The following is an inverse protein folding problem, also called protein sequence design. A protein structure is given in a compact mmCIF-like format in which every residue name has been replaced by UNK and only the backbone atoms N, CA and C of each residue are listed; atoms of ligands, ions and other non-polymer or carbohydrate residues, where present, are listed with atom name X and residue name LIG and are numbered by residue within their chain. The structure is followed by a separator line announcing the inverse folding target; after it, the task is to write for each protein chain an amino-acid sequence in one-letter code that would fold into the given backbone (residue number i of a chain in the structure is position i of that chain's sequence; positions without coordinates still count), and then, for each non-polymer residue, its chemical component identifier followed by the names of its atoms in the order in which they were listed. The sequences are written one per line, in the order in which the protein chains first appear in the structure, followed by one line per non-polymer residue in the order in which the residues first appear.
data_IF_144176730586
#
_entry.id   IF_144176730586
#
_cell.length_a   1.000
_cell.length_b   1.000
_cell.length_c   1.000
_cell.angle_alpha   90.00
_cell.angle_beta   90.00
_cell.angle_gamma   90.00
#
_symmetry.space_group_name_H-M   'P 1'
#
loop_
_entity.id
_entity.type
_entity.pdbx_description
1 polymer ?
#
# COMPACT_ATOMS: atom_id res chain seq x y z
N UNK A 1 8.86 -61.78 60.41
CA UNK A 1 7.59 -60.75 60.14
C UNK A 1 8.40 -59.50 59.31
N UNK A 2 8.23 -59.45 58.29
CA UNK A 2 8.34 -58.31 57.64
C UNK A 2 7.37 -57.68 56.94
N UNK A 3 7.89 -55.94 57.78
CA UNK A 3 6.84 -54.76 57.22
C UNK A 3 7.25 -54.43 55.97
N UNK A 4 6.61 -54.16 55.46
CA UNK A 4 6.07 -53.19 53.58
C UNK A 4 6.13 -52.28 53.67
N UNK A 5 7.05 -51.61 53.19
CA UNK A 5 6.88 -49.70 53.13
C UNK A 5 5.84 -49.96 51.75
N UNK A 6 4.98 -48.38 51.99
CA UNK A 6 4.38 -48.51 50.53
C UNK A 6 4.77 -47.36 49.49
N UNK A 7 5.25 -47.74 48.14
CA UNK A 7 5.34 -46.86 47.08
C UNK A 7 4.92 -45.63 47.23
N UNK A 8 5.15 -44.34 47.22
CA UNK A 8 5.09 -43.35 46.78
C UNK A 8 4.64 -43.04 45.28
N UNK A 9 3.99 -42.18 45.37
CA UNK A 9 3.28 -42.15 43.99
C UNK A 9 4.02 -41.46 42.98
N UNK A 10 4.78 -42.05 41.64
CA UNK A 10 5.35 -41.39 40.47
C UNK A 10 4.94 -39.87 40.38
N UNK A 11 6.35 -39.20 40.45
CA UNK A 11 6.62 -37.97 40.07
C UNK A 11 6.85 -38.12 38.92
N UNK A 12 5.33 -37.19 37.99
CA UNK A 12 5.49 -37.38 36.50
C UNK A 12 6.35 -35.85 36.27
N UNK A 13 7.84 -36.51 35.94
CA UNK A 13 8.39 -35.25 35.47
C UNK A 13 7.50 -34.96 33.95
N UNK A 14 7.43 -33.66 33.45
CA UNK A 14 6.89 -33.08 32.64
C UNK A 14 7.40 -33.45 31.09
N UNK A 15 7.40 -33.53 30.75
CA UNK A 15 8.20 -33.96 29.41
C UNK A 15 8.37 -32.22 28.38
N UNK A 16 9.92 -32.29 28.70
CA UNK A 16 10.46 -30.57 28.19
C UNK A 16 9.84 -30.30 27.04
N UNK A 17 9.59 -31.00 26.01
CA UNK A 17 9.43 -30.69 24.66
C UNK A 17 7.61 -30.96 24.58
N UNK A 18 7.31 -29.80 24.78
CA UNK A 18 5.68 -29.38 24.57
C UNK A 18 5.88 -29.10 22.75
N UNK A 19 5.61 -30.48 22.18
CA UNK A 19 5.86 -30.37 20.74
C UNK A 19 4.57 -29.60 20.01
N UNK A 20 5.05 -28.21 19.74
CA UNK A 20 4.48 -27.22 18.47
C UNK A 20 4.29 -28.33 17.12
N UNK A 21 2.77 -28.57 17.38
CA UNK A 21 2.56 -29.30 15.91
C UNK A 21 3.48 -28.23 14.70
N UNK A 22 3.54 -28.84 13.59
CA UNK A 22 4.45 -28.58 12.87
C UNK A 22 3.35 -27.19 11.82
N UNK A 23 4.77 -25.67 11.75
CA UNK A 23 3.47 -24.79 10.99
C UNK A 23 2.81 -25.38 9.64
N UNK A 24 1.97 -25.47 9.57
CA UNK A 24 1.31 -26.25 8.01
C UNK A 24 2.05 -25.23 6.81
N UNK A 25 2.39 -25.79 5.92
CA UNK A 25 2.35 -25.28 4.35
C UNK A 25 1.72 -24.48 3.95
N UNK A 26 1.19 -22.82 3.27
CA UNK A 26 0.56 -22.56 3.08
C UNK A 26 0.48 -23.75 1.14
N UNK A 27 -0.63 -23.95 0.59
CA UNK A 27 -0.55 -24.28 -0.61
C UNK A 27 -0.39 -22.96 -1.70
N UNK A 28 0.12 -23.86 -2.98
CA UNK A 28 -0.01 -22.74 -3.66
C UNK A 28 -1.52 -22.08 -4.16
N UNK A 29 -2.30 -22.74 -3.94
CA UNK A 29 -3.50 -21.85 -4.13
C UNK A 29 -3.70 -20.85 -3.24
N UNK A 30 -3.59 -20.73 -1.84
CA UNK A 30 -3.52 -20.34 -0.97
C UNK A 30 -2.92 -18.94 -0.64
N UNK A 31 -1.54 -19.22 -1.56
CA UNK A 31 -0.82 -17.70 -2.09
C UNK A 31 -1.13 -17.09 -2.99
N UNK A 32 -1.86 -17.35 -4.25
CA UNK A 32 -2.81 -17.34 -5.06
C UNK A 32 -3.62 -16.47 -4.97
N UNK A 33 -4.84 -16.69 -3.66
CA UNK A 33 -5.46 -15.83 -3.13
C UNK A 33 -4.49 -14.59 -2.77
N UNK A 34 -3.85 -14.64 -1.59
CA UNK A 34 -2.93 -13.56 -1.02
C UNK A 34 -2.55 -12.83 -2.05
N UNK A 35 -1.68 -13.25 -2.88
CA UNK A 35 -1.19 -12.72 -4.16
C UNK A 35 -2.81 -11.66 -4.70
N UNK A 36 -3.75 -12.33 -5.08
CA UNK A 36 -4.86 -11.85 -5.82
C UNK A 36 -5.29 -10.24 -4.76
N UNK A 37 -4.90 -10.20 -3.48
CA UNK A 37 -5.50 -9.46 -2.73
C UNK A 37 -3.82 -8.24 -3.02
N UNK A 38 -2.96 -9.22 -2.87
CA UNK A 38 -1.70 -7.90 -2.99
C UNK A 38 -1.69 -7.01 -3.95
N UNK A 39 -1.84 -8.12 -5.08
CA UNK A 39 -2.12 -7.06 -6.73
C UNK A 39 -2.79 -5.87 -6.58
N UNK A 40 -4.01 -5.95 -5.42
CA UNK A 40 -4.96 -4.50 -5.56
C UNK A 40 -4.30 -3.21 -5.03
N UNK A 41 -3.07 -3.68 -4.47
CA UNK A 41 -2.42 -2.13 -4.55
C UNK A 41 -2.44 -1.05 -5.90
N UNK A 42 -2.23 0.30 -5.15
CA UNK A 42 -1.58 1.65 -6.04
C UNK A 42 -0.45 1.02 -6.83
N UNK A 43 -0.01 1.55 -8.22
CA UNK A 43 0.94 2.05 -8.21
C UNK A 43 0.78 3.01 -9.88
N UNK A 44 2.52 3.59 -9.64
CA UNK A 44 2.45 4.87 -10.90
C UNK A 44 1.50 4.52 -11.91
N UNK A 45 0.77 4.94 -12.32
CA UNK A 45 0.08 4.91 -13.84
C UNK A 45 -0.77 3.29 -13.89
N UNK A 46 -0.83 2.59 -12.47
CA UNK A 46 -1.08 1.05 -12.87
C UNK A 46 0.03 0.18 -13.26
N UNK A 47 1.04 0.71 -13.71
CA UNK A 47 1.97 -0.13 -13.80
C UNK A 47 2.16 -1.50 -13.62
N UNK A 48 1.78 -1.95 -12.12
CA UNK A 48 1.87 -2.95 -11.57
C UNK A 48 3.43 -3.38 -11.46
N UNK A 49 4.23 -3.13 -11.02
CA UNK A 49 6.00 -3.04 -11.86
C UNK A 49 6.27 -4.49 -10.01
N UNK A 50 5.16 -5.34 -10.30
CA UNK A 50 5.67 -6.14 -8.87
C UNK A 50 5.62 -7.74 -9.76
N UNK A 51 6.63 -8.41 -9.35
CA UNK A 51 6.69 -10.02 -9.24
C UNK A 51 6.68 -10.60 -8.33
N UNK A 52 6.21 -12.07 -7.35
CA UNK A 52 5.84 -12.45 -6.41
C UNK A 52 6.66 -13.57 -6.52
N UNK A 53 7.35 -14.55 -5.89
CA UNK A 53 7.98 -15.52 -6.08
C UNK A 53 8.08 -16.56 -4.55
N UNK A 54 7.11 -17.65 -4.20
CA UNK A 54 6.93 -18.52 -3.60
C UNK A 54 7.68 -19.47 -3.47
N UNK A 55 8.29 -19.66 -2.35
CA UNK A 55 9.16 -20.91 -1.74
C UNK A 55 8.49 -21.67 -0.37
N UNK A 56 7.90 -22.85 -0.99
CA UNK A 56 7.04 -23.58 0.03
C UNK A 56 8.02 -24.20 1.00
N UNK A 57 9.00 -24.59 0.70
CA UNK A 57 9.87 -25.23 1.88
C UNK A 57 10.33 -24.25 2.61
N UNK A 58 10.47 -23.15 2.45
CA UNK A 58 10.70 -21.53 3.63
C UNK A 58 9.32 -21.32 3.90
N UNK A 59 8.04 -21.63 3.23
CA UNK A 59 6.82 -20.58 3.41
C UNK A 59 7.36 -19.25 3.51
N UNK A 60 7.91 -18.53 2.38
CA UNK A 60 8.91 -17.37 2.50
C UNK A 60 8.09 -17.08 0.51
N UNK A 61 6.82 -15.53 0.57
CA UNK A 61 6.83 -14.83 -0.59
C UNK A 61 7.59 -14.06 -1.08
N UNK A 62 8.23 -13.70 -1.66
CA UNK A 62 9.70 -12.78 -2.25
C UNK A 62 8.58 -11.94 -3.16
N UNK A 63 8.62 -10.52 -2.60
CA UNK A 63 8.24 -9.62 -3.06
C UNK A 63 9.44 -9.03 -4.14
N UNK A 64 9.40 -8.63 -5.47
CA UNK A 64 10.36 -8.43 -6.60
C UNK A 64 10.05 -7.15 -7.77
N UNK A 65 10.70 -6.43 -7.77
CA UNK A 65 10.62 -5.14 -8.95
C UNK A 65 10.82 -5.92 -10.21
N UNK A 66 9.70 -5.47 -10.92
CA UNK A 66 9.64 -6.36 -12.38
C UNK A 66 10.33 -5.51 -13.36
N UNK A 67 11.80 -5.32 -13.61
CA UNK A 67 12.24 -4.48 -14.74
C UNK A 67 11.71 -4.18 -15.96
N UNK A 68 10.92 -4.67 -16.25
CA UNK A 68 10.20 -4.70 -17.52
C UNK A 68 8.85 -3.74 -17.63
N UNK A 69 8.26 -3.32 -16.51
CA UNK A 69 7.53 -2.57 -16.17
C UNK A 69 8.06 -1.06 -15.52
N UNK A 70 9.32 -0.74 -15.83
CA UNK A 70 10.21 0.93 -15.32
C UNK A 70 9.26 1.97 -16.10
N UNK A 71 9.18 2.58 -16.04
CA UNK A 71 8.96 4.26 -16.01
C UNK A 71 10.29 5.12 -16.59
N UNK A 72 10.49 5.21 -17.63
CA UNK A 72 11.92 5.70 -17.61
C UNK A 72 12.27 7.42 -17.51
N UNK A 73 11.38 8.02 -17.53
CA UNK A 73 11.41 9.33 -17.76
C UNK A 73 11.18 10.02 -16.46
N UNK A 74 9.86 9.23 -16.33
CA UNK A 74 8.86 9.99 -14.62
C UNK A 74 9.47 9.42 -13.95
N UNK A 75 10.15 7.90 -13.70
CA UNK A 75 10.95 7.59 -12.17
C UNK A 75 11.96 6.82 -13.00
N UNK A 76 13.17 8.04 -13.06
CA UNK A 76 14.23 7.29 -13.62
C UNK A 76 15.07 6.13 -12.55
N UNK A 77 15.16 6.74 -11.37
CA UNK A 77 15.45 5.96 -10.23
C UNK A 77 14.80 4.83 -9.66
N UNK A 78 13.58 4.63 -9.73
CA UNK A 78 12.42 3.24 -9.96
C UNK A 78 11.93 3.66 -8.26
N UNK A 79 11.83 4.94 -7.85
CA UNK A 79 11.28 5.05 -6.41
C UNK A 79 9.63 5.25 -6.61
N UNK A 80 9.19 5.46 -7.89
CA UNK A 80 7.47 5.20 -7.65
C UNK A 80 7.58 3.72 -7.67
N UNK A 81 8.30 3.16 -8.31
CA UNK A 81 7.99 1.24 -8.77
C UNK A 81 8.65 0.43 -7.31
N UNK A 82 9.29 1.25 -6.72
CA UNK A 82 9.27 0.79 -5.08
C UNK A 82 8.23 1.13 -3.80
N UNK A 83 7.85 2.32 -4.38
CA UNK A 83 6.53 2.82 -3.51
C UNK A 83 5.33 2.14 -3.67
N UNK A 84 5.07 2.00 -5.22
CA UNK A 84 4.05 0.80 -5.62
C UNK A 84 4.51 -1.09 -5.11
N UNK A 85 5.51 -1.21 -5.08
CA UNK A 85 6.08 -2.93 -4.85
C UNK A 85 5.66 -2.70 -3.28
N UNK A 86 5.81 -1.58 -2.31
CA UNK A 86 5.84 -1.90 -0.31
C UNK A 86 4.45 -1.62 -0.77
N UNK A 87 3.50 -0.74 -1.18
CA UNK A 87 2.18 -1.14 -1.13
C UNK A 87 1.37 -2.51 -1.40
N UNK A 88 1.84 -3.26 -2.98
CA UNK A 88 1.76 -4.78 -2.82
C UNK A 88 2.23 -5.60 -1.63
N UNK A 89 3.20 -5.38 -0.92
CA UNK A 89 3.74 -6.42 -0.01
C UNK A 89 2.94 -5.40 1.51
N UNK A 90 2.12 -4.32 1.29
CA UNK A 90 1.57 -4.14 3.00
C UNK A 90 0.55 -5.11 2.55
N UNK A 91 -0.60 -5.10 0.93
CA UNK A 91 -1.58 -5.81 1.05
C UNK A 91 -1.54 -7.37 1.37
N UNK A 92 -0.42 -7.59 0.66
CA UNK A 92 0.10 -9.05 1.21
C UNK A 92 0.07 -9.17 2.22
N UNK A 93 0.90 -8.67 3.72
CA UNK A 93 0.56 -8.84 4.75
C UNK A 93 -0.32 -8.65 5.44
N UNK A 94 -1.67 -7.37 5.15
CA UNK A 94 -2.83 -7.51 5.23
C UNK A 94 -3.82 -9.11 5.07
N UNK A 95 -3.34 -9.66 3.94
CA UNK A 95 -4.34 -10.60 3.33
C UNK A 95 -3.66 -11.67 3.97
N UNK A 96 -2.49 -12.01 4.22
CA UNK A 96 -1.57 -13.51 5.11
C UNK A 96 -2.23 -13.13 6.43
N UNK A 97 -2.48 -11.64 7.35
CA UNK A 97 -2.85 -11.70 8.49
C UNK A 97 -4.67 -11.81 8.87
N UNK A 98 -5.21 -11.67 7.80
CA UNK A 98 -6.75 -12.09 7.40
C UNK A 98 -6.97 -13.91 7.45
N UNK A 99 -6.12 -14.32 6.78
CA UNK A 99 -5.81 -15.59 6.33
C UNK A 99 -5.33 -16.47 7.39
N UNK A 100 -5.04 -15.85 8.65
CA UNK A 100 -4.17 -16.36 9.88
C UNK A 100 -3.18 -16.99 9.26
N UNK A 101 -2.42 -16.02 8.69
CA UNK A 101 -0.89 -16.48 9.33
C UNK A 101 -0.56 -15.18 9.61
N UNK A 102 1.02 -15.16 10.15
CA UNK A 102 1.74 -13.90 10.67
C UNK A 102 2.71 -13.87 9.37
N UNK A 103 2.66 -12.54 9.39
CA UNK A 103 3.70 -12.21 8.00
C UNK A 103 5.10 -11.09 8.85
N UNK A 104 5.84 -12.05 8.61
CA UNK A 104 7.12 -12.19 8.97
C UNK A 104 7.92 -11.19 8.09
N UNK A 105 7.84 -9.98 7.44
CA UNK A 105 8.81 -9.14 6.66
C UNK A 105 10.57 -8.93 6.90
N UNK A 106 10.81 -8.86 5.63
CA UNK A 106 12.49 -8.63 5.95
C UNK A 106 12.46 -7.71 4.57
N UNK A 107 12.78 -6.47 4.89
CA UNK A 107 13.55 -5.42 3.51
C UNK A 107 14.66 -5.45 2.95
N UNK A 108 15.03 -5.35 1.52
CA UNK A 108 16.19 -5.70 0.92
C UNK A 108 16.79 -6.86 1.75
N UNK A 109 16.85 -8.01 1.14
CA UNK A 109 16.99 -9.45 2.38
C UNK A 109 18.31 -9.49 1.77
N UNK A 110 18.61 -9.41 0.77
CA UNK A 110 20.02 -9.77 -0.52
C UNK A 110 19.85 -8.40 -1.51
N UNK A 111 21.41 -8.20 -0.68
CA UNK A 111 21.93 -6.80 -1.19
C UNK A 111 23.25 -6.65 -2.85
N UNK A 112 23.04 -8.71 -2.62
CA UNK A 112 23.59 -8.92 -3.96
C UNK A 112 22.13 -8.74 -5.36
N UNK A 113 20.96 -8.64 -5.11
CA UNK A 113 20.28 -9.21 -5.73
C UNK A 113 19.03 -7.94 -5.52
N UNK A 114 19.21 -6.66 -5.98
CA UNK A 114 18.88 -4.96 -6.25
C UNK A 114 17.48 -5.75 -6.53
N UNK A 115 16.84 -6.55 -7.19
CA UNK A 115 15.52 -6.87 -7.58
C UNK A 115 14.71 -6.87 -6.78
N UNK A 116 15.43 -8.04 -5.73
CA UNK A 116 14.42 -8.43 -4.40
C UNK A 116 14.43 -7.62 -2.99
N UNK A 117 12.79 -7.39 -2.99
CA UNK A 117 12.46 -5.94 -2.17
C UNK A 117 12.43 -6.44 -1.01
N UNK A 118 11.28 -7.45 -0.62
CA UNK A 118 11.12 -7.85 0.55
C UNK A 118 10.86 -9.98 0.14
N UNK A 119 10.90 -10.01 1.19
CA UNK A 119 10.45 -11.51 1.60
C UNK A 119 9.44 -11.35 3.27
N UNK A 120 8.38 -12.11 2.69
CA UNK A 120 7.97 -12.25 3.64
C UNK A 120 7.43 -13.84 4.05
N UNK A 121 7.49 -14.49 5.13
CA UNK A 121 7.84 -15.24 5.72
C UNK A 121 6.03 -15.84 6.59
N UNK A 122 5.96 -16.79 6.11
CA UNK A 122 4.29 -17.10 6.36
C UNK A 122 4.64 -18.14 7.51
N UNK A 123 4.31 -17.77 9.20
CA UNK A 123 4.53 -18.35 10.36
C UNK A 123 3.19 -18.40 10.76
N UNK A 124 3.11 -19.56 11.50
CA UNK A 124 1.53 -19.67 11.77
C UNK A 124 1.17 -19.24 13.03
N UNK A 125 -0.20 -18.89 12.16
CA UNK A 125 -1.00 -17.56 13.28
C UNK A 125 -2.21 -17.55 12.97
N UNK A 126 -3.30 -19.17 13.59
CA UNK A 126 -4.66 -18.71 13.70
C UNK A 126 -4.94 -20.34 14.41
N UNK A 127 -4.38 -21.63 14.44
CA UNK A 127 -4.74 -22.86 15.03
C UNK A 127 -4.31 -22.67 16.34
N UNK A 128 -3.68 -22.10 17.57
CA UNK A 128 -3.73 -21.56 18.68
C UNK A 128 -5.23 -21.16 19.28
N UNK A 129 -5.89 -20.17 18.79
CA UNK A 129 -7.17 -19.63 19.12
C UNK A 129 -8.30 -19.61 18.29
N UNK A 130 -9.50 -19.69 18.71
CA UNK A 130 -10.79 -20.53 18.48
C UNK A 130 -11.24 -19.62 17.18
N UNK A 131 -11.80 -20.27 16.26
CA UNK A 131 -12.71 -19.39 15.26
C UNK A 131 -14.16 -19.34 15.16
N UNK A 132 -14.40 -18.73 16.04
CA UNK A 132 -15.87 -18.03 16.44
C UNK A 132 -16.32 -17.03 17.09
N UNK A 133 -15.56 -16.12 17.01
CA UNK A 133 -15.57 -14.37 16.94
C UNK A 133 -15.90 -13.12 16.60
N UNK A 134 -17.13 -12.53 16.26
CA UNK A 134 -17.18 -11.33 15.65
C UNK A 134 -16.22 -10.16 16.02
N UNK A 135 -16.58 -8.97 15.07
CA UNK A 135 -15.41 -8.05 14.79
C UNK A 135 -14.80 -7.50 16.48
N UNK A 136 -13.60 -7.61 16.90
CA UNK A 136 -12.68 -7.11 17.73
C UNK A 136 -12.56 -6.27 17.98
N UNK A 137 -13.37 -5.10 18.32
CA UNK A 137 -12.83 -3.65 18.85
C UNK A 137 -13.05 -3.52 20.33
N UNK A 138 -11.94 -3.66 20.96
CA UNK A 138 -11.99 -3.51 22.35
C UNK A 138 -10.36 -2.90 23.10
N UNK A 139 -10.64 -1.67 23.71
CA UNK A 139 -9.38 -0.98 24.52
C UNK A 139 -8.38 -1.72 25.27
N UNK A 140 -7.49 -1.29 24.86
CA UNK A 140 -6.23 -1.24 25.87
C UNK A 140 -6.59 -1.71 27.70
N UNK A 141 -7.21 -1.16 27.93
CA UNK A 141 -8.05 -1.26 28.99
C UNK A 141 -8.50 -2.59 29.34
N UNK A 142 -8.69 -3.21 29.17
CA UNK A 142 -9.47 -4.90 28.83
C UNK A 142 -8.57 -5.95 29.51
N UNK A 143 -7.15 -5.67 28.56
CA UNK A 143 -6.40 -6.72 28.77
C UNK A 143 -5.28 -6.46 30.47
N UNK A 144 -5.59 -5.07 30.78
CA UNK A 144 -5.02 -5.33 31.86
C UNK A 144 -5.64 -5.73 33.01
N UNK A 145 -6.66 -6.14 32.80
CA UNK A 145 -7.47 -7.30 33.84
C UNK A 145 -7.47 -8.68 33.64
N UNK A 146 -6.63 -8.74 32.64
CA UNK A 146 -6.44 -10.89 32.51
C UNK A 146 -5.71 -10.96 33.01
N UNK A 147 -4.49 -10.65 33.30
CA UNK A 147 -2.99 -10.95 34.14
C UNK A 147 -2.05 -12.07 33.56
N UNK A 148 -2.38 -12.18 32.14
CA UNK A 148 -1.97 -13.04 31.33
C UNK A 148 -0.72 -11.95 30.62
N UNK A 149 0.31 -12.97 30.17
CA UNK A 149 1.43 -12.16 29.48
C UNK A 149 1.13 -11.32 28.24
N UNK A 150 1.66 -10.56 28.30
CA UNK A 150 1.12 -9.06 26.89
C UNK A 150 2.52 -8.76 26.19
N UNK A 151 2.81 -10.07 25.25
CA UNK A 151 3.57 -9.22 23.96
C UNK A 151 3.53 -8.53 22.89
N UNK A 152 2.46 -7.66 23.20
CA UNK A 152 2.01 -6.51 21.67
C UNK A 152 1.91 -7.02 20.35
N UNK A 153 2.35 -8.34 20.53
CA UNK A 153 2.25 -8.67 18.67
C UNK A 153 1.39 -9.11 18.33
N UNK A 154 0.05 -9.76 19.49
CA UNK A 154 -1.19 -10.30 18.34
C UNK A 154 -2.50 -9.09 18.57
N UNK A 155 -1.89 -7.96 19.51
CA UNK A 155 -2.65 -6.63 18.80
C UNK A 155 -2.17 -6.09 17.03
N UNK A 156 -0.85 -6.05 17.05
CA UNK A 156 -0.35 -5.88 15.71
C UNK A 156 -0.78 -6.41 14.33
N UNK A 157 -0.77 -7.69 14.97
CA UNK A 157 -1.24 -8.91 13.61
C UNK A 157 -3.32 -8.15 13.57
N UNK A 158 -3.91 -8.32 14.80
CA UNK A 158 -5.48 -7.79 14.68
C UNK A 158 -5.30 -6.86 14.04
N UNK A 159 -5.08 -5.78 14.12
CA UNK A 159 -4.97 -4.62 13.34
C UNK A 159 -4.54 -4.61 12.16
N UNK A 160 -3.54 -4.96 11.23
CA UNK A 160 -3.58 -5.63 10.33
C UNK A 160 -4.22 -6.31 9.61
N UNK A 161 -5.22 -7.60 10.21
CA UNK A 161 -6.55 -8.20 9.57
C UNK A 161 -7.54 -6.70 9.25
N UNK A 162 -8.06 -6.41 10.27
CA UNK A 162 -8.83 -5.65 10.31
C UNK A 162 -9.12 -4.15 8.92
N UNK A 163 -7.83 -4.42 8.51
CA UNK A 163 -7.45 -3.42 7.03
C UNK A 163 -8.58 -4.64 6.08
N UNK A 164 -7.99 -5.66 6.08
CA UNK A 164 -8.64 -6.19 4.97
C UNK A 164 -9.93 -6.16 4.21
N UNK A 165 -11.38 -5.80 5.11
CA UNK A 165 -12.01 -5.26 3.88
C UNK A 165 -11.87 -3.78 3.08
N UNK A 166 -10.95 -3.34 3.26
CA UNK A 166 -10.48 -1.88 2.47
C UNK A 166 -9.93 -2.29 1.49
N UNK A 167 -9.45 -3.63 0.95
CA UNK A 167 -8.13 -3.51 -0.21
C UNK A 167 -8.82 -3.81 -1.48
N UNK A 168 -9.86 -4.21 -1.49
CA UNK A 168 -10.75 -4.17 -2.77
C UNK A 168 -11.26 -3.19 -3.05
N UNK A 169 -11.88 -2.14 -2.01
CA UNK A 169 -12.69 -0.84 -1.84
C UNK A 169 -12.26 0.00 -2.01
N UNK A 170 -10.64 0.06 -2.04
CA UNK A 170 -9.88 1.45 -2.08
C UNK A 170 -9.66 1.32 -3.55
N UNK A 171 -9.56 2.99 -4.29
CA UNK A 171 -9.43 3.37 -5.73
C UNK A 171 -9.22 5.15 -5.12
N UNK A 172 -8.26 4.82 -6.16
CA UNK A 172 -7.68 6.16 -6.22
C UNK A 172 -8.87 7.28 -7.01
N UNK A 173 -9.65 8.04 -6.53
CA UNK A 173 -10.41 9.20 -7.17
C UNK A 173 -10.10 10.36 -8.09
N UNK A 174 -10.41 10.35 -9.03
CA UNK A 174 -10.14 11.84 -9.80
C UNK A 174 -11.20 12.70 -9.70
N UNK A 175 -12.62 12.29 -8.79
CA UNK A 175 -13.69 13.05 -8.75
C UNK A 175 -13.24 14.71 -7.88
N UNK A 176 -14.11 15.13 -7.96
CA UNK A 176 -14.05 16.47 -7.10
C UNK A 176 -14.32 16.04 -5.89
N UNK A 177 -13.61 16.11 -4.35
CA UNK A 177 -14.17 16.06 -3.00
C UNK A 177 -15.15 17.49 -2.75
N UNK A 178 -15.97 17.12 -1.89
CA UNK A 178 -16.61 18.31 -0.52
C UNK A 178 -15.95 19.35 0.07
N UNK A 179 -16.25 20.15 0.25
CA UNK A 179 -15.30 21.22 1.46
C UNK A 179 -15.55 20.88 2.55
N UNK A 180 -16.07 19.68 3.21
CA UNK A 180 -16.32 19.17 4.52
C UNK A 180 -15.16 18.89 4.61
N UNK A 181 -14.49 19.42 6.02
CA UNK A 181 -13.76 19.09 6.84
C UNK A 181 -13.03 17.90 7.09
N UNK A 182 -12.17 17.15 7.35
CA UNK A 182 -11.96 16.26 7.67
C UNK A 182 -11.37 16.07 9.40
N UNK A 183 -12.00 15.57 10.21
CA UNK A 183 -11.94 15.52 11.58
C UNK A 183 -10.68 15.19 12.03
N UNK A 184 -10.43 15.83 13.62
CA UNK A 184 -8.92 15.61 13.44
C UNK A 184 -8.52 14.66 13.99
N UNK A 185 -9.67 13.47 14.86
CA UNK A 185 -9.50 12.40 15.51
C UNK A 185 -9.20 11.43 14.13
N UNK A 186 -9.91 11.55 12.98
CA UNK A 186 -9.48 11.07 11.34
C UNK A 186 -8.06 11.06 11.30
N UNK A 187 -7.70 12.54 11.08
CA UNK A 187 -6.07 12.95 10.67
C UNK A 187 -5.42 12.36 11.33
N UNK A 188 -5.48 12.15 12.72
CA UNK A 188 -4.53 11.67 13.91
C UNK A 188 -4.87 10.34 13.89
N UNK A 189 -5.63 9.79 13.29
CA UNK A 189 -5.75 7.82 12.79
C UNK A 189 -4.41 7.43 11.88
N UNK A 190 -4.81 8.72 10.95
CA UNK A 190 -3.77 8.72 9.39
C UNK A 190 -2.65 8.42 10.06
N UNK A 191 -2.04 9.85 10.78
CA UNK A 191 -0.80 10.09 11.34
C UNK A 191 0.13 8.92 11.71
N UNK A 192 -1.20 7.90 12.74
CA UNK A 192 -0.76 7.04 13.09
C UNK A 192 -0.43 5.66 12.26
N UNK A 193 -1.39 5.75 11.40
CA UNK A 193 -1.09 4.57 10.68
C UNK A 193 0.35 4.76 9.71
N UNK A 194 0.69 5.45 9.17
CA UNK A 194 1.87 6.23 9.05
C UNK A 194 2.93 6.00 9.34
N UNK A 195 3.12 6.24 10.92
CA UNK A 195 4.09 6.16 12.05
C UNK A 195 4.33 4.49 12.18
N UNK A 196 3.31 3.69 12.35
CA UNK A 196 3.19 2.54 12.57
C UNK A 196 4.44 1.77 11.45
N UNK A 197 4.38 1.84 10.35
CA UNK A 197 5.05 1.80 8.98
C UNK A 197 6.66 2.59 8.93
N UNK A 198 6.56 3.29 9.93
CA UNK A 198 7.98 4.09 10.07
C UNK A 198 8.03 5.29 8.92
N UNK A 199 7.05 6.22 8.83
CA UNK A 199 6.68 6.47 8.00
C UNK A 199 5.90 8.38 8.76
N UNK A 200 5.97 9.72 7.77
CA UNK A 200 5.32 10.46 8.74
C UNK A 200 4.34 11.19 7.41
N UNK A 201 2.93 11.32 8.32
CA UNK A 201 1.69 11.47 7.39
C UNK A 201 2.01 13.48 8.09
N UNK A 202 2.12 14.35 7.39
CA UNK A 202 1.90 15.39 7.68
C UNK A 202 0.71 16.42 6.92
N UNK A 203 -0.03 17.54 7.46
CA UNK A 203 -0.48 17.92 6.91
C UNK A 203 -0.17 19.33 6.63
N UNK A 204 -0.54 20.13 5.58
CA UNK A 204 0.33 21.59 5.34
C UNK A 204 -0.65 22.40 6.15
N UNK A 205 0.09 23.49 6.29
CA UNK A 205 -0.63 24.49 6.47
C UNK A 205 -1.62 25.37 5.26
N UNK A 206 -2.50 26.50 5.51
CA UNK A 206 -2.80 27.50 4.37
C UNK A 206 -1.21 27.64 3.30
N UNK A 207 -0.82 28.24 4.18
CA UNK A 207 0.21 28.63 2.80
C UNK A 207 1.65 27.29 2.46
N UNK A 208 2.02 26.57 3.11
CA UNK A 208 2.42 25.39 2.69
C UNK A 208 2.02 24.34 1.54
N UNK A 209 0.39 24.41 1.71
CA UNK A 209 -0.62 24.03 0.87
C UNK A 209 -0.69 24.40 -0.20
N UNK A 210 -0.82 26.20 -0.31
CA UNK A 210 -0.53 27.06 -1.75
C UNK A 210 1.08 26.80 -2.22
N UNK A 211 2.09 26.49 -1.90
CA UNK A 211 2.91 26.12 -2.11
C UNK A 211 3.39 24.77 -3.26
N UNK A 212 2.74 23.98 -2.19
CA UNK A 212 2.28 22.62 -2.95
C UNK A 212 1.95 22.37 -4.08
N UNK A 213 0.78 23.17 -4.06
CA UNK A 213 -0.38 23.05 -5.03
C UNK A 213 0.20 24.12 -5.94
N UNK A 214 1.08 24.80 -6.15
CA UNK A 214 1.69 25.94 -7.29
C UNK A 214 2.85 24.77 -8.22
N UNK A 215 3.64 24.22 -7.10
CA UNK A 215 4.58 23.05 -7.61
C UNK A 215 4.13 22.22 -8.53
N UNK A 216 3.27 21.40 -7.78
CA UNK A 216 1.92 20.54 -8.78
C UNK A 216 1.67 21.20 -10.52
N UNK A 217 1.30 22.60 -10.22
CA UNK A 217 0.55 23.01 -11.72
C UNK A 217 2.34 23.44 -12.28
N UNK A 218 3.21 23.83 -11.82
CA UNK A 218 4.67 23.76 -12.56
C UNK A 218 5.08 22.38 -13.31
N UNK A 219 4.79 21.32 -12.41
CA UNK A 219 5.04 20.12 -12.65
C UNK A 219 3.85 19.92 -14.03
N UNK A 220 3.09 20.16 -14.24
CA UNK A 220 2.28 19.42 -15.04
C UNK A 220 2.66 20.46 -16.24
N UNK A 221 2.97 21.51 -16.10
CA UNK A 221 3.51 22.70 -17.17
C UNK A 221 4.38 22.44 -17.91
N UNK A 222 5.27 21.47 -17.06
CA UNK A 222 6.49 20.85 -17.76
C UNK A 222 6.43 19.84 -18.43
N UNK A 223 5.78 18.64 -17.53
CA UNK A 223 5.28 17.59 -18.75
C UNK A 223 4.57 18.13 -20.38
N UNK A 224 3.73 18.47 -20.02
CA UNK A 224 2.61 19.24 -21.21
C UNK A 224 3.52 19.96 -22.20
N UNK A 225 4.91 20.73 -21.48
CA UNK A 225 5.81 21.11 -22.79
C UNK A 225 7.24 19.93 -22.65
N UNK A 226 7.03 18.96 -22.49
CA UNK A 226 7.81 18.18 -23.06
C UNK A 226 6.95 16.77 -23.77
N UNK A 227 7.44 16.45 -25.26
CA UNK A 227 6.68 15.46 -26.07
C UNK A 227 7.33 14.18 -25.49
N UNK A 228 8.37 13.88 -25.25
CA UNK A 228 8.64 12.36 -24.74
C UNK A 228 7.88 12.47 -23.35
N UNK A 229 7.83 12.91 -22.34
CA UNK A 229 6.55 12.44 -21.19
C UNK A 229 5.71 12.41 -21.30
N UNK A 230 5.24 13.31 -22.44
CA UNK A 230 3.71 13.29 -22.90
C UNK A 230 3.19 12.18 -23.39
N UNK A 231 4.57 11.34 -24.63
CA UNK A 231 4.61 9.91 -25.27
C UNK A 231 4.57 8.57 -24.18
N UNK A 232 5.78 9.03 -23.31
CA UNK A 232 5.61 7.95 -22.13
C UNK A 232 4.31 7.87 -21.61
N UNK A 233 3.70 9.21 -20.60
CA UNK A 233 2.08 9.01 -20.33
C UNK A 233 1.33 8.42 -21.00
N UNK A 234 1.41 8.53 -22.49
CA UNK A 234 0.26 7.94 -23.57
C UNK A 234 0.66 6.51 -24.15
N UNK A 235 1.30 6.10 -23.30
CA UNK A 235 1.59 4.87 -23.49
C UNK A 235 0.89 3.94 -22.65
N UNK A 236 1.15 4.74 -21.40
CA UNK A 236 0.48 3.97 -19.92
C UNK A 236 -1.46 4.42 -19.37
N UNK A 237 -1.27 5.33 -20.69
CA UNK A 237 -3.18 6.31 -20.11
C UNK A 237 -3.73 6.11 -21.78
N UNK A 238 -4.83 5.76 -21.51
CA UNK A 238 -6.22 5.96 -22.72
C UNK A 238 -6.15 4.45 -23.00
N UNK A 239 -6.85 4.14 -24.36
CA UNK A 239 -7.65 3.23 -24.47
C UNK A 239 -6.95 2.69 -26.08
N UNK A 240 -5.67 3.56 -26.17
CA UNK A 240 -4.93 3.62 -27.76
C UNK A 240 -3.89 2.65 -27.61
N UNK A 241 -3.82 2.05 -26.50
CA UNK A 241 -2.69 0.96 -25.93
C UNK A 241 -2.19 -0.06 -27.04
N UNK A 242 -1.63 -0.49 -27.67
CA UNK A 242 -1.17 -1.25 -29.09
C UNK A 242 -1.23 -2.52 -28.13
N UNK A 243 -2.88 -3.34 -28.21
CA UNK A 243 -2.94 -4.60 -27.72
C UNK A 243 -4.30 -4.99 -28.92
N UNK A 244 -3.71 -6.46 -29.17
CA UNK A 244 -4.98 -6.71 -29.46
C UNK A 244 -6.70 -6.32 -29.71
N UNK A 245 -7.42 -6.49 -30.35
CA UNK A 245 -8.46 -5.33 -30.95
C UNK A 245 -9.54 -6.19 -29.29
N UNK A 246 -9.15 -7.71 -29.14
CA UNK A 246 -10.49 -8.25 -28.23
C UNK A 246 -10.25 -8.27 -26.85
N UNK A 247 -8.75 -8.11 -26.57
CA UNK A 247 -8.76 -7.87 -25.33
C UNK A 247 -7.84 -6.55 -24.42
N UNK A 248 -9.03 -5.75 -23.42
CA UNK A 248 -8.44 -5.06 -22.80
C UNK A 248 -6.73 -5.24 -21.64
N UNK A 249 -6.15 -4.07 -21.90
CA UNK A 249 -4.91 -4.24 -20.88
C UNK A 249 -5.33 -4.16 -19.77
N UNK A 250 -4.85 -5.48 -19.02
CA UNK A 250 -5.01 -5.38 -17.77
C UNK A 250 -4.12 -4.80 -16.69
N UNK A 251 -3.27 -3.61 -17.32
CA UNK A 251 -2.39 -2.42 -16.35
C UNK A 251 -2.97 -0.85 -17.29
N UNK A 252 -2.13 0.01 -16.75
CA UNK A 252 -2.62 1.48 -17.20
C UNK A 252 -3.84 1.83 -16.93
N UNK A 253 -4.21 3.25 -17.11
CA UNK A 253 -5.17 3.53 -16.76
C UNK A 253 -6.01 4.10 -17.90
N UNK A 254 -7.22 2.96 -18.24
CA UNK A 254 -8.40 3.59 -19.79
C UNK A 254 -9.08 4.71 -19.36
N UNK A 255 -9.28 5.43 -20.08
CA UNK A 255 -9.58 6.86 -20.30
C UNK A 255 -11.18 6.95 -19.57
N UNK A 256 -11.80 5.89 -19.50
CA UNK A 256 -12.94 6.14 -17.94
C UNK A 256 -12.50 6.14 -17.01
N UNK A 257 -11.62 5.79 -16.62
CA UNK A 257 -10.87 5.95 -15.33
C UNK A 257 -10.36 7.47 -15.31
N UNK A 258 -10.44 8.70 -16.44
CA UNK A 258 -9.58 9.68 -15.71
C UNK A 258 -10.14 10.65 -14.97
N UNK A 259 -11.58 10.63 -14.45
CA UNK A 259 -12.42 11.84 -13.76
C UNK A 259 -12.75 12.73 -14.93
N UNK A 260 -13.61 13.80 -14.83
CA UNK A 260 -13.63 15.05 -14.91
C UNK A 260 -12.78 16.04 -14.81
N UNK A 261 -12.57 17.01 -16.27
CA UNK A 261 -11.81 18.00 -15.87
C UNK A 261 -12.49 18.58 -15.59
N UNK A 262 -11.47 19.62 -14.83
CA UNK A 262 -11.28 20.31 -14.06
C UNK A 262 -11.88 22.03 -14.36
N UNK A 263 -12.87 22.50 -14.07
CA UNK A 263 -13.39 23.88 -15.00
C UNK A 263 -12.61 25.23 -13.77
N UNK A 264 -12.92 24.86 -13.01
CA UNK A 264 -12.37 25.61 -11.49
C UNK A 264 -11.91 24.90 -10.42
N UNK A 265 -11.67 25.22 -8.95
CA UNK A 265 -10.81 25.24 -8.11
C UNK A 265 -9.15 24.55 -8.27
N UNK A 266 -8.97 23.72 -6.86
CA UNK A 266 -7.30 23.98 -7.17
C UNK A 266 -6.83 22.78 -6.87
N UNK A 267 -7.66 21.65 -6.85
CA UNK A 267 -7.41 20.69 -6.56
C UNK A 267 -6.38 19.67 -7.30
N UNK A 268 -5.41 18.87 -7.32
CA UNK A 268 -4.04 18.70 -7.86
C UNK A 268 -4.72 17.01 -8.00
N UNK A 269 -5.34 17.36 -9.65
CA UNK A 269 -5.55 16.05 -10.24
C UNK A 269 -4.90 15.89 -11.61
N UNK A 270 -3.86 14.96 -11.78
CA UNK A 270 -2.75 15.09 -12.87
C UNK A 270 -3.56 14.86 -14.20
N UNK A 271 -3.58 15.54 -15.06
CA UNK A 271 -4.15 14.98 -16.31
C UNK A 271 -3.55 14.25 -17.39
N UNK A 272 -4.15 12.69 -16.88
CA UNK A 272 -3.73 11.66 -17.62
C UNK A 272 -4.02 11.47 -19.19
N UNK A 273 -4.91 13.06 -19.56
CA UNK A 273 -5.18 12.68 -21.14
C UNK A 273 -3.92 13.58 -22.13
N UNK A 274 -2.64 13.51 -21.39
CA UNK A 274 -1.76 14.39 -21.87
C UNK A 274 -1.87 15.79 -22.79
N UNK A 275 -2.72 16.16 -22.13
CA UNK A 275 -3.28 17.65 -22.92
C UNK A 275 -4.62 17.22 -24.26
N UNK A 276 -4.24 16.19 -24.62
CA UNK A 276 -5.52 15.79 -25.56
C UNK A 276 -6.74 15.47 -24.76
N UNK A 277 -7.57 15.38 -25.45
CA UNK A 277 -9.39 15.00 -25.10
C UNK A 277 -10.27 14.17 -25.94
N UNK A 278 -9.49 13.25 -26.70
CA UNK A 278 -10.64 12.82 -27.43
C UNK A 278 -12.11 11.98 -26.72
N UNK A 279 -11.98 11.94 -25.47
CA UNK A 279 -13.06 10.80 -25.52
C UNK A 279 -14.41 11.62 -24.72
N UNK A 280 -14.45 13.40 -24.64
CA UNK A 280 -15.03 14.24 -24.09
C UNK A 280 -15.16 14.04 -22.85
N UNK A 281 -14.33 14.32 -22.68
CA UNK A 281 -14.88 14.07 -20.58
C UNK A 281 -15.58 15.04 -19.88
N UNK A 282 -16.70 14.43 -19.17
CA UNK A 282 -17.02 15.48 -17.85
C UNK A 282 -16.58 16.76 -18.01
N UNK A 283 -16.92 17.86 -17.01
CA UNK A 283 -16.21 19.12 -16.72
C UNK A 283 -16.88 19.45 -15.40
N UNK A 284 -16.45 19.41 -14.04
CA UNK A 284 -16.55 19.48 -13.12
C UNK A 284 -15.72 20.70 -12.29
N UNK A 285 -16.78 21.46 -11.22
CA UNK A 285 -15.74 22.38 -10.36
C UNK A 285 -14.84 21.51 -9.42
N UNK A 286 -14.10 21.75 -9.03
CA UNK A 286 -13.48 20.70 -7.96
C UNK A 286 -12.94 21.44 -6.71
N UNK A 287 -12.86 21.36 -5.61
CA UNK A 287 -12.79 21.89 -4.30
C UNK A 287 -11.69 22.91 -4.28
N UNK A 288 -12.38 24.35 -3.45
CA UNK A 288 -11.28 25.59 -3.63
C UNK A 288 -9.79 25.27 -2.79
N UNK A 289 -10.29 24.84 -1.70
CA UNK A 289 -9.21 24.11 -0.21
C UNK A 289 -9.10 22.71 -0.34
N UNK A 290 -8.52 22.09 -1.59
CA UNK A 290 -8.04 20.83 -1.19
C UNK A 290 -7.29 20.58 0.02
N UNK A 291 -7.81 19.17 0.52
CA UNK A 291 -7.19 18.91 1.85
C UNK A 291 -5.65 17.72 1.68
N UNK A 292 -4.57 18.56 1.73
CA UNK A 292 -3.64 17.51 1.14
C UNK A 292 -2.96 17.04 2.83
N UNK A 293 -2.14 16.00 2.48
CA UNK A 293 -1.25 15.14 3.51
C UNK A 293 0.40 14.99 2.65
N UNK A 294 1.16 15.21 3.54
CA UNK A 294 2.42 15.01 2.80
C UNK A 294 3.08 13.43 3.56
N UNK A 295 2.98 12.67 3.12
CA UNK A 295 3.75 11.30 3.16
C UNK A 295 5.73 11.40 3.12
N UNK A 296 6.35 11.74 4.05
CA UNK A 296 7.51 11.16 3.98
C UNK A 296 8.20 10.87 4.93
N UNK A 297 9.70 10.47 4.61
CA UNK A 297 10.70 9.68 5.41
C UNK A 297 11.76 10.46 6.08
N UNK A 298 12.91 10.16 7.08
CA UNK A 298 13.79 10.53 7.45
C UNK A 298 14.88 10.91 6.22
N UNK A 299 14.89 9.63 5.26
CA UNK A 299 15.88 9.10 4.39
C UNK A 299 15.48 9.65 2.88
N UNK A 300 16.05 8.88 1.90
CA UNK A 300 15.39 8.85 0.66
C UNK A 300 16.34 7.36 -0.03
N UNK A 301 16.42 6.22 1.23
CA UNK A 301 17.25 5.46 0.26
C UNK A 301 16.21 4.20 0.02
N UNK A 302 16.72 3.50 -0.89
CA UNK A 302 15.59 2.15 -1.23
C UNK A 302 15.10 1.81 -0.39
N UNK A 303 15.78 1.52 1.43
CA UNK A 303 14.36 1.07 2.31
C UNK A 303 13.65 2.10 2.85
N UNK A 304 14.17 3.51 2.22
CA UNK A 304 12.99 4.49 2.67
C UNK A 304 11.70 4.66 2.14
N UNK A 305 12.61 4.30 1.07
CA UNK A 305 10.62 4.15 -0.55
C UNK A 305 10.06 3.22 0.06
N UNK A 306 10.73 1.79 0.30
CA UNK A 306 9.77 0.29 1.09
C UNK A 306 8.90 0.84 2.16
N UNK A 307 9.36 1.53 3.05
CA UNK A 307 9.08 2.17 4.15
C UNK A 307 7.39 2.86 3.57
N UNK A 308 7.76 3.94 3.08
CA UNK A 308 7.01 5.07 2.33
C UNK A 308 5.65 4.30 1.57
N UNK A 309 5.83 3.53 1.04
CA UNK A 309 5.52 2.62 0.14
C UNK A 309 4.16 1.73 0.87
N UNK A 310 4.44 1.23 2.74
CA UNK A 310 3.90 0.37 3.22
C UNK A 310 3.23 1.19 3.74
N UNK A 311 3.77 2.94 4.42
CA UNK A 311 3.08 3.55 5.30
C UNK A 311 1.58 4.46 4.67
N UNK A 312 2.08 4.17 2.74
CA UNK A 312 1.08 5.07 1.85
C UNK A 312 -0.24 4.36 2.34
N UNK A 313 0.01 2.71 2.04
CA UNK A 313 -1.30 1.88 1.47
C UNK A 313 -2.03 1.64 2.91
N UNK A 314 -1.43 1.53 3.84
CA UNK A 314 -1.29 1.78 5.45
C UNK A 314 -2.74 2.81 5.05
N UNK A 315 -2.22 3.79 5.54
CA UNK A 315 -3.02 4.94 5.30
C UNK A 315 -4.49 5.24 4.28
N UNK A 316 -3.94 4.84 2.93
CA UNK A 316 -4.80 4.40 2.18
C UNK A 316 -6.26 3.89 2.70
N UNK A 317 -5.90 2.24 3.35
CA UNK A 317 -6.87 1.77 3.74
C UNK A 317 -7.58 2.03 4.60
N UNK A 318 -6.63 2.71 6.08
CA UNK A 318 -7.78 3.06 7.59
C UNK A 318 -8.52 4.59 6.08
N UNK A 319 -7.92 5.26 5.86
CA UNK A 319 -8.98 6.34 5.27
C UNK A 319 -9.90 5.92 4.44
N UNK A 320 -9.95 4.56 3.67
CA UNK A 320 -11.03 3.96 2.83
C UNK A 320 -11.88 3.22 4.12
N UNK A 321 -11.54 2.61 4.99
CA UNK A 321 -12.27 1.82 6.17
C UNK A 321 -13.34 3.79 6.49
N UNK A 322 -12.51 4.58 7.26
CA UNK A 322 -13.20 5.69 7.25
C UNK A 322 -14.14 6.51 6.68
N UNK A 323 -14.18 6.14 5.08
CA UNK A 323 -15.37 6.40 4.29
C UNK A 323 -14.72 7.82 3.44
N UNK A 324 -13.44 8.35 3.71
CA UNK A 324 -12.54 9.12 2.50
C UNK A 324 -12.31 8.83 0.90
N UNK A 325 -12.88 9.92 0.50
CA UNK A 325 -11.99 9.38 -0.77
C UNK A 325 -10.49 9.55 -1.18
N UNK A 326 -9.83 9.34 -1.87
CA UNK A 326 -8.64 9.25 -1.58
C UNK A 326 -7.35 9.94 -3.40
N UNK A 327 -6.84 10.63 -3.86
CA UNK A 327 -6.36 11.03 -4.60
C UNK A 327 -4.73 11.27 -4.83
N UNK A 328 -3.62 10.99 -5.33
CA UNK A 328 -2.06 10.73 -5.44
C UNK A 328 -2.02 12.23 -6.42
N UNK A 329 -1.26 12.73 -6.12
CA UNK A 329 -0.32 13.71 -6.54
C UNK A 329 1.02 12.79 -6.85
N UNK A 330 1.79 12.79 -7.34
CA UNK A 330 3.11 12.53 -7.74
C UNK A 330 3.94 13.23 -9.10
N UNK A 331 3.46 14.32 -9.56
CA UNK A 331 4.56 15.24 -10.42
C UNK A 331 5.14 15.67 -10.13
N UNK A 332 4.64 16.67 -8.94
CA UNK A 332 5.97 17.77 -8.35
C UNK A 332 7.26 16.39 -8.06
N UNK A 333 7.17 15.73 -7.45
CA UNK A 333 7.89 14.49 -6.55
C UNK A 333 8.92 14.11 -7.65
N UNK A 334 8.29 14.03 -9.09
CA UNK A 334 9.29 13.53 -10.04
C UNK A 334 10.33 14.50 -11.12
N UNK A 335 10.24 15.42 -10.72
CA UNK A 335 11.40 16.63 -10.75
C UNK A 335 12.21 16.66 -9.48
N UNK A 336 13.57 16.40 -9.52
CA UNK A 336 14.06 17.07 -8.26
C UNK A 336 13.92 18.35 -7.32
N UNK A 337 14.51 19.41 -7.95
CA UNK A 337 14.09 20.74 -7.82
C UNK A 337 12.85 21.17 -7.25
N UNK A 338 11.52 20.29 -7.63
CA UNK A 338 10.33 20.62 -6.99
C UNK A 338 10.36 20.04 -6.15
N UNK A 339 10.61 18.66 -6.14
CA UNK A 339 10.27 17.52 -4.72
C UNK A 339 11.33 18.65 -3.96
N UNK A 340 12.33 18.82 -3.96
CA UNK A 340 13.05 19.29 -2.81
C UNK A 340 12.61 20.35 -2.05
N UNK A 341 11.82 21.02 -3.08
CA UNK A 341 11.27 22.64 -2.83
C UNK A 341 9.26 21.76 -1.75
N UNK A 342 9.14 20.65 -1.96
CA UNK A 342 7.50 20.39 -1.55
C UNK A 342 7.64 20.83 -0.41
N UNK A 343 8.88 20.06 0.48
CA UNK A 343 9.34 19.33 2.07
C UNK A 343 8.91 21.43 2.80
N UNK A 344 8.75 21.60 3.52
CA UNK A 344 8.24 21.97 4.88
C UNK A 344 10.12 22.19 5.34
N UNK A 345 11.00 23.05 5.94
CA UNK A 345 12.41 23.36 5.89
C UNK A 345 12.28 23.05 7.62
N UNK A 346 10.66 23.61 8.02
CA UNK A 346 10.86 23.43 9.19
C UNK A 346 10.69 22.37 9.89
N UNK A 347 9.76 21.18 9.36
CA UNK A 347 9.39 19.88 9.52
C UNK A 347 10.71 18.81 9.97
N UNK A 348 10.33 18.00 10.59
CA UNK A 348 10.98 16.92 10.87
C UNK A 348 10.61 16.02 9.58
N UNK A 349 9.53 16.08 8.65
CA UNK A 349 9.60 15.46 7.30
C UNK A 349 11.11 15.71 6.37
N UNK A 350 11.76 15.13 6.32
CA UNK A 350 13.06 15.17 5.36
C UNK A 350 12.89 15.18 3.52
N UNK A 351 11.96 14.16 3.42
CA UNK A 351 11.70 13.51 1.97
C UNK A 351 10.50 13.16 1.68
N UNK A 352 9.51 13.98 1.14
CA UNK A 352 8.43 13.87 0.52
C UNK A 352 8.15 12.93 -0.36
N UNK A 353 7.85 11.56 -0.12
CA UNK A 353 7.21 10.47 -0.90
C UNK A 353 6.40 10.59 -1.78
N UNK A 354 4.70 10.84 -1.41
CA UNK A 354 3.76 11.47 -1.68
C UNK A 354 3.12 12.23 -1.32
N UNK A 355 2.43 12.94 -2.24
CA UNK A 355 1.27 14.16 -2.06
C UNK A 355 0.00 13.00 -2.09
N UNK A 356 -1.10 13.43 -1.08
CA UNK A 356 -2.19 12.77 -1.18
C UNK A 356 -3.02 13.70 -1.25
N UNK A 357 -4.41 13.48 -1.41
CA UNK A 357 -5.25 14.38 -1.65
C UNK A 357 -6.81 13.82 -0.72
N UNK A 358 -7.20 14.25 0.68
CA UNK A 358 -8.54 13.64 1.16
C UNK A 358 -9.74 14.32 0.90
N UNK A 359 -10.17 13.60 1.20
CA UNK A 359 -12.03 14.38 1.44
C UNK A 359 -13.26 13.36 0.94
N UNK A 360 -14.24 14.15 1.18
CA UNK A 360 -15.51 13.25 1.02
C UNK A 360 -15.80 13.78 -0.44
N UNK A 361 -16.79 12.22 -1.19
CA UNK A 361 -17.16 12.54 -2.80
C UNK A 361 -18.06 11.43 -3.05
N UNK A 362 -17.97 11.30 -4.27
CA UNK A 362 -19.15 10.33 -4.92
C UNK A 362 -17.79 9.20 -5.36
N UNK A 363 -18.66 7.91 -5.37
CA UNK A 363 -18.15 6.65 -5.39
C UNK A 363 -16.69 7.24 -6.31
N UNK A 364 -15.53 6.38 -5.98
CA UNK A 364 -14.55 6.89 -6.76
C UNK A 364 -14.84 5.84 -8.18
N UNK A 365 -13.93 6.39 -9.67
CA UNK A 365 -14.35 5.75 -10.48
C UNK A 365 -14.03 4.19 -10.84
N UNK A 366 -14.20 3.87 -12.08
CA UNK A 366 -14.50 2.50 -12.26
C UNK A 366 -13.15 1.70 -11.94
N UNK A 367 -13.20 0.41 -10.99
CA UNK A 367 -11.88 -0.07 -10.74
C UNK A 367 -10.60 -0.66 -11.51
N UNK A 368 -9.88 -0.14 -11.27
CA UNK A 368 -8.77 -0.61 -12.51
C UNK A 368 -8.66 -2.15 -12.55
N UNK A 369 -8.54 -2.09 -13.88
CA UNK A 369 -7.81 -3.92 -13.83
C UNK A 369 -6.41 -3.91 -13.09
N UNK A 370 -6.18 -5.13 -12.91
CA UNK A 370 -5.14 -5.83 -12.76
C UNK A 370 -4.55 -7.34 -13.47
N UNK A 371 -2.83 -7.35 -13.72
CA UNK A 371 -2.74 -8.51 -14.57
C UNK A 371 -3.02 -9.70 -13.62
N UNK A 372 -3.32 -10.84 -14.00
CA UNK A 372 -3.84 -12.33 -13.85
C UNK A 372 -2.31 -12.57 -12.76
N UNK A 373 -2.80 -13.30 -11.56
CA UNK A 373 -2.02 -13.70 -10.85
C UNK A 373 -1.00 -14.65 -11.21
N UNK A 374 -1.45 -15.38 -12.10
CA UNK A 374 -0.77 -16.34 -13.38
C UNK A 374 0.42 -15.50 -13.41
N UNK A 375 0.30 -14.29 -14.26
CA UNK A 375 1.50 -13.55 -14.75
C UNK A 375 2.50 -13.06 -13.72
N UNK A 376 2.20 -12.89 -12.29
CA UNK A 376 2.78 -11.85 -11.13
C UNK A 376 3.16 -13.28 -10.22
N UNK A 377 2.90 -14.18 -10.44
CA UNK A 377 3.54 -15.32 -9.05
C UNK A 377 4.13 -16.59 -9.80
N UNK A 378 4.98 -16.54 -9.19
CA UNK A 378 6.09 -17.94 -9.67
C UNK A 378 6.00 -18.81 -8.55
N UNK A 379 6.08 -20.02 -8.53
CA UNK A 379 6.42 -20.88 -7.51
C UNK A 379 7.91 -21.67 -7.49
N UNK A 380 8.91 -22.01 -6.68
CA UNK A 380 9.71 -22.42 -6.77
C UNK A 380 9.82 -23.86 -6.80
N UNK A 381 10.32 -24.68 -7.58
CA UNK A 381 10.08 -26.41 -7.67
C UNK A 381 9.17 -26.94 -8.98
N UNK A 382 8.55 -26.13 -9.31
CA UNK A 382 8.17 -26.42 -10.45
C UNK A 382 9.32 -26.09 -11.62
N UNK A 383 9.80 -27.31 -11.81
CA UNK A 383 10.71 -27.24 -12.94
C UNK A 383 10.46 -27.29 -14.52
#
# INVERSE_FOLDING_TARGET
MSLKTPAGPDAHTPDPDGGQDPVPVPSPEAIADLVADAITAPSLHNAQPWRFRYDPHRRVVEVRADPDRGIALSDPEGRAAHLGCAAALFNLRVAAAHAGWKPVTRLLPDPGDPLLLAEVRLDGGRALYDATRLPYRKTTETYRRSGEPYDGTADAYDELADLYPALRRRRTSRAPFTEERIDEQLLDTLRRAALIEGARLAFPDEFHGETVLELGREAERRQLSDTALREELAAWTGDHRTHPPDTPPDDGVPSDAFGPRARAGNAPVRDLGAGDDPSGRAVADFERSPQLALLGTAGDSRADWLRAGQALERVLLEATLDGLATSLASEALEWDELRWAVRDPASALSHVQMVIRFGYGDQPGPALRRRPVQEVLTVTGDG
#
